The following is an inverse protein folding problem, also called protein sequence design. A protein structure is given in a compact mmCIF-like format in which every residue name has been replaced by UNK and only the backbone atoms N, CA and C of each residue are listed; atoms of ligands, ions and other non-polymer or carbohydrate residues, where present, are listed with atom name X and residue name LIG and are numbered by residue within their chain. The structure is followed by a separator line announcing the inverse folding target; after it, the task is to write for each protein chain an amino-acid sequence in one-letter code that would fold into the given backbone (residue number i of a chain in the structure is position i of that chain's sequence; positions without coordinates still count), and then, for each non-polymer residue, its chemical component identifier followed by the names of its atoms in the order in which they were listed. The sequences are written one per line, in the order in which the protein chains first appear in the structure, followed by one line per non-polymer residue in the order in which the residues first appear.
data_IF_711618092755
#
_entry.id   IF_711618092755
#
_cell.length_a   1.000
_cell.length_b   1.000
_cell.length_c   1.000
_cell.angle_alpha   90.00
_cell.angle_beta   90.00
_cell.angle_gamma   90.00
#
_symmetry.space_group_name_H-M   'P 1'
#
loop_
_entity.id
_entity.type
_entity.pdbx_description
1 polymer ?
#
# COMPACT_ATOMS: atom_id res chain seq x y z
N UNK A 1 3.43 10.87 -0.34
CA UNK A 1 2.42 10.13 -1.35
C UNK A 1 4.12 9.94 -2.17
N UNK A 2 4.17 9.17 -2.46
CA UNK A 2 5.11 8.65 -3.41
C UNK A 2 4.79 8.77 -4.66
N UNK A 3 5.42 9.14 -5.94
CA UNK A 3 5.16 8.92 -7.30
C UNK A 3 5.90 9.27 -8.35
N UNK A 4 5.34 8.55 -9.35
CA UNK A 4 6.53 8.28 -10.78
C UNK A 4 6.22 8.58 -11.81
N UNK A 5 6.97 8.88 -12.55
CA UNK A 5 6.79 8.93 -14.09
C UNK A 5 8.15 8.46 -14.67
N UNK A 6 7.55 6.70 -15.35
CA UNK A 6 8.98 5.85 -16.30
C UNK A 6 8.73 6.32 -17.62
N UNK A 7 10.06 5.97 -17.91
CA UNK A 7 10.57 5.98 -19.28
C UNK A 7 9.47 5.60 -19.90
N UNK A 8 9.56 6.44 -21.36
CA UNK A 8 8.57 5.13 -22.46
C UNK A 8 9.11 4.37 -22.36
N UNK A 9 8.59 2.99 -22.66
CA UNK A 9 8.72 1.71 -23.45
C UNK A 9 9.67 1.59 -24.62
N UNK A 10 10.41 0.97 -24.19
CA UNK A 10 11.72 1.00 -25.23
C UNK A 10 12.84 0.24 -25.28
N UNK A 11 13.08 -0.64 -26.22
CA UNK A 11 13.74 -1.95 -25.86
C UNK A 11 15.54 -2.15 -25.49
N UNK A 12 15.60 -0.55 -25.21
CA UNK A 12 16.83 -0.40 -24.49
C UNK A 12 16.55 -0.19 -22.98
N UNK A 13 15.08 -0.27 -22.17
CA UNK A 13 15.59 0.17 -20.95
C UNK A 13 14.74 -1.49 -20.35
N UNK A 14 15.42 -2.31 -19.58
CA UNK A 14 15.50 -3.12 -18.96
C UNK A 14 13.81 -3.54 -18.41
N UNK A 15 13.41 -4.15 -18.71
CA UNK A 15 12.16 -4.90 -18.42
C UNK A 15 12.47 -4.70 -16.56
N UNK A 16 13.77 -5.06 -16.06
CA UNK A 16 13.97 -5.86 -15.30
C UNK A 16 13.60 -3.93 -14.35
N UNK A 17 14.08 -3.08 -14.53
CA UNK A 17 13.84 -1.58 -14.68
C UNK A 17 12.69 -1.00 -13.92
N UNK A 18 11.86 -1.12 -14.93
CA UNK A 18 10.05 -1.33 -14.91
C UNK A 18 9.73 -2.04 -13.52
N UNK A 19 9.74 -3.50 -13.55
CA UNK A 19 9.71 -4.48 -12.48
C UNK A 19 9.64 -3.98 -11.24
N UNK A 20 11.07 -3.34 -10.78
CA UNK A 20 11.40 -2.85 -9.71
C UNK A 20 10.73 -1.84 -9.23
N UNK A 21 10.45 -0.92 -10.15
CA UNK A 21 9.95 0.63 -9.68
C UNK A 21 8.24 0.50 -9.48
N UNK A 22 7.90 -0.57 -10.10
CA UNK A 22 6.39 -0.94 -9.80
C UNK A 22 6.21 -1.36 -8.93
N UNK A 23 7.36 -2.59 -7.97
CA UNK A 23 7.56 -3.54 -6.67
C UNK A 23 7.74 -2.37 -6.08
N UNK A 24 8.38 -0.91 -5.91
CA UNK A 24 8.88 0.16 -5.09
C UNK A 24 7.77 0.78 -4.75
N UNK A 25 6.62 1.15 -5.69
CA UNK A 25 5.06 1.31 -5.59
C UNK A 25 4.64 0.59 -4.92
N UNK A 26 4.43 -0.28 -4.93
CA UNK A 26 3.66 -1.22 -4.16
C UNK A 26 4.66 -1.03 -2.69
N UNK A 27 5.41 -1.47 -2.38
CA UNK A 27 5.72 -1.36 -1.22
C UNK A 27 5.78 -0.28 -0.83
N UNK A 28 6.22 0.81 -0.88
CA UNK A 28 5.51 2.32 -0.82
C UNK A 28 4.34 2.50 -0.37
N UNK A 29 2.86 1.83 -1.26
CA UNK A 29 1.81 1.92 -0.83
C UNK A 29 1.22 1.03 0.32
N UNK A 30 1.61 -0.04 0.80
CA UNK A 30 2.08 -0.72 2.16
C UNK A 30 2.57 -0.19 3.17
N UNK A 31 3.89 -0.12 3.10
CA UNK A 31 4.73 1.24 4.09
C UNK A 31 3.72 2.69 4.73
N UNK A 32 3.37 3.11 3.62
CA UNK A 32 2.86 4.17 3.99
C UNK A 32 1.12 4.52 4.27
N UNK A 33 0.46 3.27 4.51
CA UNK A 33 -0.80 3.32 4.15
C UNK A 33 -1.57 3.57 3.20
N UNK A 34 -1.03 4.52 1.92
CA UNK A 34 -1.62 4.95 1.33
C UNK A 34 -1.27 5.14 -0.19
N UNK A 35 -2.18 6.34 -0.79
CA UNK A 35 -2.20 5.92 -2.55
C UNK A 35 -0.88 6.15 -3.40
N UNK A 36 -0.52 5.75 -4.16
CA UNK A 36 0.81 6.01 -5.06
C UNK A 36 0.55 6.14 -6.09
N UNK A 37 1.06 6.79 -7.13
CA UNK A 37 0.70 6.93 -8.59
C UNK A 37 2.25 6.55 -9.81
N UNK A 38 1.81 6.10 -10.63
CA UNK A 38 2.84 5.49 -11.43
C UNK A 38 2.13 6.20 -12.39
N UNK A 39 2.79 7.18 -13.42
CA UNK A 39 2.54 7.41 -14.95
C UNK A 39 3.62 7.12 -16.03
N UNK A 40 2.83 6.18 -16.80
CA UNK A 40 3.33 5.37 -18.00
C UNK A 40 3.42 6.55 -19.07
N UNK A 41 3.99 6.84 -19.73
CA UNK A 41 3.96 7.60 -21.12
C UNK A 41 4.26 6.51 -21.96
N UNK A 42 3.42 6.41 -23.17
CA UNK A 42 2.87 5.72 -24.13
C UNK A 42 3.20 6.82 -25.19
N UNK A 43 3.80 6.04 -26.55
CA UNK A 43 3.81 6.86 -27.54
C UNK A 43 2.82 5.79 -28.61
N UNK A 44 2.58 7.13 -29.42
CA UNK A 44 1.13 6.18 -30.94
C UNK A 44 2.02 5.47 -31.66
N UNK A 45 1.87 4.33 -32.02
CA UNK A 45 0.05 3.86 -32.20
C UNK A 45 -0.21 2.99 -30.87
N UNK A 46 -1.52 3.47 -30.04
CA UNK A 46 -1.54 2.57 -29.03
C UNK A 46 -2.85 1.99 -30.10
N UNK A 47 -3.10 1.50 -31.26
CA UNK A 47 -4.33 0.75 -31.67
C UNK A 47 -3.55 -0.99 -31.62
N UNK A 48 -4.97 -1.41 -31.36
CA UNK A 48 -4.29 -2.99 -31.57
C UNK A 48 -3.35 -3.15 -32.78
N UNK A 49 -3.07 -4.27 -32.70
CA UNK A 49 -2.05 -5.00 -33.76
C UNK A 49 -2.76 -5.29 -35.28
N UNK A 50 -4.17 -4.85 -35.58
CA UNK A 50 -4.89 -4.59 -36.71
C UNK A 50 -5.84 -3.31 -37.18
N UNK A 51 -5.58 -2.22 -35.76
CA UNK A 51 -6.23 -1.20 -36.17
C UNK A 51 -5.21 0.00 -36.71
N UNK A 52 -6.20 1.48 -37.75
CA UNK A 52 -5.74 2.27 -37.85
C UNK A 52 -4.78 3.25 -37.09
N UNK A 53 -3.40 3.39 -37.51
CA UNK A 53 -2.81 4.76 -36.87
C UNK A 53 -3.33 5.48 -37.17
N UNK A 54 -3.95 6.26 -35.75
CA UNK A 54 -4.71 7.73 -35.58
C UNK A 54 -3.64 8.70 -36.12
N UNK A 55 -4.45 9.64 -36.92
CA UNK A 55 -3.69 10.43 -37.85
C UNK A 55 -3.07 10.10 -39.12
N UNK A 56 -2.96 8.48 -39.61
CA UNK A 56 -2.23 8.46 -40.61
C UNK A 56 -3.39 7.74 -41.95
N UNK A 57 -3.82 8.81 -43.07
CA UNK A 57 -4.77 8.63 -44.00
C UNK A 57 -4.27 7.29 -44.81
N UNK A 58 -2.81 6.50 -44.71
CA UNK A 58 -2.92 5.02 -45.86
C UNK A 58 -3.55 4.46 -45.29
N UNK A 59 -4.34 3.58 -46.71
CA UNK A 59 -5.03 2.36 -46.20
C UNK A 59 -3.74 1.52 -46.32
N UNK A 60 -3.96 0.72 -44.83
CA UNK A 60 -2.93 -0.49 -44.40
C UNK A 60 -1.51 0.77 -43.66
N UNK A 61 -2.23 1.48 -42.77
CA UNK A 61 -1.47 1.94 -41.74
C UNK A 61 -1.91 0.39 -40.88
N UNK A 62 -1.41 -0.61 -40.98
CA UNK A 62 -1.58 -1.79 -39.86
C UNK A 62 -0.26 -1.67 -39.12
N UNK A 63 0.19 -2.12 -38.01
CA UNK A 63 1.10 -2.03 -37.27
C UNK A 63 2.00 -3.31 -37.84
N UNK A 64 2.91 -3.08 -38.31
CA UNK A 64 4.05 -3.87 -39.15
C UNK A 64 4.20 -5.26 -38.25
N UNK A 65 4.78 -5.99 -39.02
CA UNK A 65 4.83 -7.24 -38.24
C UNK A 65 5.91 -7.30 -37.29
N UNK A 66 6.64 -6.27 -36.96
CA UNK A 66 7.45 -6.02 -36.29
C UNK A 66 6.91 -5.76 -34.83
N UNK A 67 5.30 -5.11 -34.95
CA UNK A 67 4.64 -4.72 -33.36
C UNK A 67 4.01 -5.97 -33.01
N UNK A 68 4.27 -7.36 -33.70
CA UNK A 68 4.46 -8.41 -32.71
C UNK A 68 4.58 -8.52 -31.31
N UNK A 69 3.58 -8.29 -30.14
CA UNK A 69 4.44 -9.06 -28.41
C UNK A 69 5.39 -10.15 -28.96
N UNK A 70 6.72 -10.06 -28.43
CA UNK A 70 7.02 -11.22 -28.26
C UNK A 70 7.78 -11.31 -26.95
N UNK A 71 7.32 -12.20 -26.20
CA UNK A 71 7.02 -12.41 -24.78
C UNK A 71 9.22 -13.23 -24.53
N UNK A 72 9.76 -13.67 -25.80
CA UNK A 72 10.75 -14.21 -25.74
C UNK A 72 12.01 -12.81 -25.46
N UNK A 73 12.02 -11.75 -26.56
CA UNK A 73 12.48 -10.69 -26.39
C UNK A 73 13.15 -10.19 -24.80
N UNK A 74 11.92 -9.88 -24.04
CA UNK A 74 11.92 -9.10 -22.53
C UNK A 74 12.13 -10.40 -21.25
N UNK A 75 11.84 -12.03 -21.49
CA UNK A 75 11.85 -12.96 -20.70
C UNK A 75 12.61 -13.80 -21.07
N UNK A 76 13.74 -13.49 -21.80
CA UNK A 76 15.10 -14.18 -22.19
C UNK A 76 16.18 -14.76 -20.53
N UNK A 77 15.71 -13.24 -19.79
CA UNK A 77 16.68 -13.22 -18.77
C UNK A 77 15.74 -14.58 -17.78
N UNK A 78 16.87 -15.39 -16.87
CA UNK A 78 16.51 -16.03 -16.21
C UNK A 78 15.52 -15.38 -14.76
N UNK A 79 15.91 -14.47 -14.32
CA UNK A 79 14.82 -14.09 -13.22
C UNK A 79 13.81 -13.30 -13.65
N UNK A 80 13.84 -13.08 -15.28
CA UNK A 80 12.35 -11.99 -15.32
C UNK A 80 11.36 -13.07 -15.75
N UNK A 81 12.07 -14.48 -16.63
CA UNK A 81 11.20 -15.93 -16.37
C UNK A 81 10.59 -16.16 -15.76
N UNK A 82 11.57 -16.32 -14.40
CA UNK A 82 11.09 -16.86 -12.86
C UNK A 82 9.70 -16.00 -12.53
N UNK A 83 10.44 -14.64 -12.61
CA UNK A 83 8.80 -14.11 -11.64
C UNK A 83 7.78 -13.97 -12.78
N UNK A 84 7.89 -13.80 -14.49
CA UNK A 84 6.75 -14.02 -14.95
C UNK A 84 5.94 -15.34 -14.68
N UNK A 85 5.98 -16.45 -14.02
CA UNK A 85 5.86 -17.89 -13.79
C UNK A 85 5.46 -18.19 -12.41
N UNK A 86 5.89 -17.02 -11.22
CA UNK A 86 5.55 -16.99 -10.13
C UNK A 86 4.69 -15.75 -10.05
N UNK A 87 4.55 -15.84 -8.38
CA UNK A 87 3.50 -14.70 -7.95
C UNK A 87 4.23 -14.08 -6.90
N UNK A 88 5.37 -13.82 -6.90
CA UNK A 88 6.81 -13.11 -5.88
C UNK A 88 6.68 -11.85 -6.37
N UNK A 89 7.27 -10.82 -5.97
CA UNK A 89 7.73 -9.67 -6.28
C UNK A 89 8.59 -10.06 -7.14
N UNK A 90 9.58 -8.90 -8.32
CA UNK A 90 10.89 -9.46 -8.86
C UNK A 90 11.89 -8.71 -8.14
N UNK A 91 11.61 -7.82 -7.54
CA UNK A 91 12.27 -6.95 -6.19
C UNK A 91 11.96 -6.87 -5.04
N UNK A 92 12.45 -7.40 -3.81
CA UNK A 92 11.58 -7.06 -2.35
C UNK A 92 13.22 -6.14 -1.92
N UNK A 93 12.87 -5.42 -1.55
CA UNK A 93 13.49 -4.51 -0.25
C UNK A 93 13.44 -4.66 0.52
N UNK A 94 14.45 -4.88 1.11
CA UNK A 94 14.50 -5.17 2.31
C UNK A 94 13.73 -4.41 3.41
N UNK A 95 12.77 -5.02 4.54
CA UNK A 95 12.27 -4.02 5.54
C UNK A 95 13.17 -3.55 6.62
N UNK A 96 13.81 -2.64 5.57
CA UNK A 96 14.55 -2.07 7.08
C UNK A 96 13.15 -2.07 8.52
N UNK A 97 12.87 -2.96 9.46
CA UNK A 97 11.96 -2.64 10.00
C UNK A 97 11.97 -1.35 10.88
N UNK A 98 10.88 -0.91 10.37
CA UNK A 98 10.93 0.33 11.18
C UNK A 98 9.91 -0.39 12.53
N UNK A 99 11.12 -0.68 13.05
CA UNK A 99 11.28 -0.44 14.77
C UNK A 99 10.55 0.94 14.92
N UNK A 100 9.20 1.23 15.10
CA UNK A 100 8.82 2.38 16.01
C UNK A 100 10.02 2.22 17.12
N UNK A 101 10.85 4.02 16.76
CA UNK A 101 11.50 3.57 17.59
C UNK A 101 11.41 4.49 18.77
N UNK A 102 10.42 3.77 19.86
CA UNK A 102 9.76 3.99 20.77
C UNK A 102 11.36 3.25 21.43
N UNK A 103 12.61 4.25 21.92
CA UNK A 103 13.43 3.75 22.69
C UNK A 103 13.00 3.08 23.99
N UNK A 104 13.25 1.80 24.35
CA UNK A 104 12.66 1.20 25.59
C UNK A 104 12.42 2.29 26.54
N UNK A 105 12.82 3.08 26.63
CA UNK A 105 13.11 4.35 28.23
C UNK A 105 11.81 5.29 27.48
N UNK A 106 11.58 5.30 26.44
CA UNK A 106 9.94 6.45 26.37
C UNK A 106 8.93 5.39 26.16
N UNK A 107 8.85 4.38 26.30
CA UNK A 107 7.84 2.98 26.87
C UNK A 107 7.49 3.07 28.56
N UNK A 108 9.08 2.85 28.79
CA UNK A 108 8.88 3.13 30.22
C UNK A 108 8.00 4.18 30.74
N UNK A 109 8.42 5.19 30.52
CA UNK A 109 7.77 6.47 31.14
C UNK A 109 6.27 6.27 30.83
N UNK A 110 5.69 6.16 29.54
CA UNK A 110 4.41 5.93 29.32
C UNK A 110 4.15 5.01 30.70
N UNK A 111 4.15 4.26 30.78
CA UNK A 111 3.51 2.80 31.68
C UNK A 111 4.16 3.40 33.13
N UNK A 112 5.19 4.48 33.18
CA UNK A 112 4.72 4.80 34.81
C UNK A 112 4.15 6.00 34.68
N UNK A 113 3.70 6.37 33.57
CA UNK A 113 2.38 7.84 33.90
C UNK A 113 1.25 7.02 33.70
N UNK A 114 1.11 5.71 33.01
CA UNK A 114 -0.56 5.35 33.16
C UNK A 114 -0.66 4.55 34.44
N UNK A 115 0.66 3.47 35.18
CA UNK A 115 0.45 3.29 36.66
C UNK A 115 0.02 4.57 37.61
N UNK A 116 0.78 5.59 37.54
CA UNK A 116 0.41 6.93 38.42
C UNK A 116 -0.93 7.43 38.12
N UNK A 117 -1.10 7.48 37.28
CA UNK A 117 -2.54 7.98 37.11
C UNK A 117 -4.24 7.25 37.63
N UNK A 118 -4.69 7.79 38.19
CA UNK A 118 -5.78 7.29 39.32
C UNK A 118 -6.94 7.67 38.43
N UNK A 119 -7.40 8.00 37.47
CA UNK A 119 -8.44 8.21 36.50
C UNK A 119 -7.75 9.08 35.17
N UNK A 120 -7.97 8.09 34.05
CA UNK A 120 -7.96 7.94 32.76
C UNK A 120 -9.04 7.98 32.00
N UNK A 121 -8.95 8.19 30.69
CA UNK A 121 -10.18 8.12 29.55
C UNK A 121 -9.31 7.49 28.58
N UNK A 122 -9.49 6.27 27.68
CA UNK A 122 -9.36 6.21 26.15
C UNK A 122 -10.00 6.53 24.91
N UNK A 123 -9.54 7.33 24.46
CA UNK A 123 -9.86 7.84 23.41
C UNK A 123 -9.61 6.92 22.06
N UNK A 124 -10.90 6.41 21.46
CA UNK A 124 -10.45 5.15 20.19
C UNK A 124 -10.99 5.48 18.65
N UNK A 125 -10.48 6.28 18.55
CA UNK A 125 -10.35 6.92 17.25
C UNK A 125 -10.78 5.53 15.86
N UNK A 126 -9.89 5.70 14.79
CA UNK A 126 -10.34 5.15 14.05
C UNK A 126 -9.08 3.61 14.20
N UNK A 127 -9.99 2.47 14.43
CA UNK A 127 -8.71 1.25 14.35
C UNK A 127 -8.84 0.21 13.24
N UNK A 128 -7.68 -0.24 12.92
CA UNK A 128 -7.78 -1.08 11.75
C UNK A 128 -9.12 -2.04 11.30
N UNK A 129 -9.12 -2.54 10.27
CA UNK A 129 -10.10 -3.04 9.71
C UNK A 129 -10.55 -4.57 10.35
N UNK A 130 -9.20 -4.91 11.11
CA UNK A 130 -9.12 -6.40 11.57
C UNK A 130 -10.00 -5.98 13.57
N UNK A 131 -10.66 -7.01 14.16
CA UNK A 131 -10.94 -7.05 16.01
C UNK A 131 -9.49 -7.43 16.49
N UNK A 132 -8.01 -7.78 16.04
CA UNK A 132 -7.51 -7.26 17.46
C UNK A 132 -6.78 -5.97 17.56
N UNK A 133 -7.06 -4.65 16.98
CA UNK A 133 -6.55 -3.64 17.96
C UNK A 133 -8.21 -3.14 18.80
N UNK A 134 -9.51 -3.72 17.96
CA UNK A 134 -9.92 -3.51 18.90
C UNK A 134 -10.11 -4.41 20.52
N UNK A 135 -10.04 -5.23 20.51
CA UNK A 135 -9.84 -6.37 21.60
C UNK A 135 -8.89 -5.57 22.35
N UNK A 136 -7.29 -5.50 21.73
CA UNK A 136 -6.44 -5.14 22.67
C UNK A 136 -6.97 -3.71 23.30
N UNK A 137 -7.71 -2.23 22.68
CA UNK A 137 -8.20 -2.21 23.18
C UNK A 137 -9.38 -1.94 24.60
N UNK A 138 -10.22 -2.49 24.11
CA UNK A 138 -10.98 -3.07 25.37
C UNK A 138 -10.56 -3.45 26.25
N UNK A 139 -9.95 -4.65 26.19
CA UNK A 139 -8.69 -5.69 26.88
C UNK A 139 -8.30 -4.42 27.83
N UNK A 140 -7.45 -3.28 27.09
CA UNK A 140 -6.80 -2.86 28.47
C UNK A 140 -7.60 -1.27 28.99
N UNK A 141 -8.52 -1.07 28.15
CA UNK A 141 -9.56 -0.08 29.09
C UNK A 141 -10.03 -0.60 30.22
N UNK A 142 -10.41 -2.57 30.30
CA UNK A 142 -10.61 -3.44 31.25
C UNK A 142 -9.41 -3.18 32.44
N UNK A 143 -8.52 -3.82 32.46
CA UNK A 143 -6.94 -3.40 32.68
C UNK A 143 -7.27 -2.19 33.69
N UNK A 144 -7.22 -1.40 32.66
CA UNK A 144 -7.22 0.30 33.68
C UNK A 144 -8.47 0.30 34.66
N UNK A 145 -9.79 -0.02 33.92
CA UNK A 145 -10.59 0.11 34.58
C UNK A 145 -11.12 2.00 34.21
N UNK A 146 -10.88 1.94 33.08
CA UNK A 146 -11.25 3.15 32.92
C UNK A 146 -11.69 3.34 31.73
N UNK A 147 -12.77 4.50 31.43
CA UNK A 147 -13.74 4.34 30.09
C UNK A 147 -13.30 4.57 29.09
N UNK A 148 -13.94 3.88 28.05
CA UNK A 148 -13.54 4.05 26.53
C UNK A 148 -14.40 5.21 26.18
N UNK A 149 -14.21 6.09 25.34
CA UNK A 149 -14.64 6.78 24.55
C UNK A 149 -14.36 6.38 22.79
N UNK A 150 -15.44 5.84 22.29
CA UNK A 150 -15.29 5.17 21.33
C UNK A 150 -15.88 6.22 19.74
N UNK A 151 -15.06 6.44 19.18
CA UNK A 151 -15.43 7.47 17.78
C UNK A 151 -16.47 6.60 16.71
N UNK A 152 -16.79 6.96 15.84
CA UNK A 152 -17.67 6.18 15.00
C UNK A 152 -16.94 4.94 14.35
N UNK A 153 -15.66 5.68 13.96
CA UNK A 153 -14.56 4.94 13.20
C UNK A 153 -14.13 3.71 13.59
N UNK A 154 -14.16 3.87 14.93
CA UNK A 154 -13.43 2.88 15.87
C UNK A 154 -13.68 1.42 15.88
N UNK A 155 -15.70 1.63 15.04
CA UNK A 155 -16.22 0.38 15.43
C UNK A 155 -16.46 -0.07 16.77
N UNK A 156 -16.42 0.67 18.09
CA UNK A 156 -16.37 0.15 19.34
C UNK A 156 -17.57 0.75 20.38
N UNK A 157 -18.67 1.25 19.41
CA UNK A 157 -19.94 1.73 20.17
C UNK A 157 -20.78 1.11 20.75
N UNK A 158 -20.88 -0.35 20.14
CA UNK A 158 -21.71 -1.01 20.43
C UNK A 158 -20.92 -2.35 21.94
N UNK A 159 -19.99 -1.93 22.16
CA UNK A 159 -19.17 -2.97 23.23
C UNK A 159 -19.90 -2.20 24.63
N UNK A 160 -20.22 -3.31 25.02
CA UNK A 160 -20.53 -3.05 26.78
C UNK A 160 -19.80 -1.79 27.18
N UNK A 161 -18.12 -2.13 26.93
CA UNK A 161 -17.87 -1.63 27.90
C UNK A 161 -17.64 -0.14 27.54
N UNK A 162 -17.95 0.61 26.35
CA UNK A 162 -17.69 1.63 25.82
C UNK A 162 -19.13 2.86 26.17
N UNK A 163 -18.07 3.79 26.94
CA UNK A 163 -19.34 4.73 27.35
C UNK A 163 -19.96 5.24 25.86
N UNK A 164 -21.37 5.51 26.17
CA UNK A 164 -21.98 5.35 24.83
C UNK A 164 -22.16 7.02 25.25
N UNK A 165 -21.95 8.32 24.27
CA UNK A 165 -22.08 9.83 24.38
C UNK A 165 -23.61 9.63 23.92
N UNK A 166 -24.68 9.38 24.88
CA UNK A 166 -25.81 9.49 24.86
C UNK A 166 -26.34 10.80 25.56
N UNK A 167 -26.27 11.82 24.31
CA UNK A 167 -27.46 13.30 24.65
C UNK A 167 -28.39 12.86 25.30
N UNK A 168 -28.75 12.79 25.99
CA UNK A 168 -29.60 13.83 26.41
C UNK A 168 -29.90 15.14 26.67
N UNK A 169 -30.14 16.13 25.97
CA UNK A 169 -30.69 17.22 25.67
C UNK A 169 -32.32 16.98 26.01
#
# INVERSE_FOLDING_TARGET
RWQRTLSAPDEEVPLAALLSDVDHAVQCSIKLRGPVHVNFPFRENLAPVSGAIRGDPRPRSLASESARWDPDLWLSGPRTYQWAQGVKPYTTHGEAQQSYIFGEQSLGDVVELIKGTKRGVIVAGRLGPDQTESSSALYLADMLGWPIIADIQSNLRTSPQTVKAHTHV
#
